data_IF_682533940542
#
_entry.id   IF_682533940542
#
_cell.length_a   1.000
_cell.length_b   1.000
_cell.length_c   1.000
_cell.angle_alpha   90.00
_cell.angle_beta   90.00
_cell.angle_gamma   90.00
#
_symmetry.space_group_name_H-M   'P 1'
#
loop_
_entity.id
_entity.type
_entity.pdbx_description
1 polymer ?
#
# COMPACT_ATOMS: atom_id res chain seq x y z
N UNK A 1 32.83 7.04 69.25
CA UNK A 1 32.80 7.66 67.62
C UNK A 1 33.91 6.64 67.06
N UNK A 2 33.63 6.24 65.93
CA UNK A 2 32.87 6.41 65.25
C UNK A 2 32.44 5.12 64.45
N UNK A 3 31.22 4.69 64.56
CA UNK A 3 30.53 3.14 63.55
C UNK A 3 30.92 3.23 62.02
N UNK A 4 31.01 2.48 61.67
CA UNK A 4 31.34 2.40 60.10
C UNK A 4 30.02 2.17 59.76
N UNK A 5 29.53 2.17 58.60
CA UNK A 5 28.27 1.36 57.77
C UNK A 5 28.21 0.54 56.94
N UNK A 6 27.64 -0.44 57.04
CA UNK A 6 27.28 -1.59 56.24
C UNK A 6 27.62 -1.19 55.05
N UNK A 7 28.45 -1.90 54.02
CA UNK A 7 28.11 -2.20 52.73
C UNK A 7 26.81 -2.71 52.32
N UNK A 8 25.91 -2.65 52.09
CA UNK A 8 24.75 -2.87 51.18
C UNK A 8 25.38 -3.12 50.09
N UNK A 9 25.28 -4.16 49.45
CA UNK A 9 24.93 -4.94 48.19
C UNK A 9 23.89 -4.86 48.06
N UNK A 10 23.49 -3.67 47.36
CA UNK A 10 21.53 -4.00 46.48
C UNK A 10 22.41 -4.30 45.29
N UNK A 11 21.66 -5.52 44.98
CA UNK A 11 21.47 -6.18 43.65
C UNK A 11 20.72 -4.67 42.45
N UNK A 12 21.52 -4.20 41.32
CA UNK A 12 20.93 -3.23 40.78
C UNK A 12 19.91 -4.39 39.81
N UNK A 13 18.75 -4.46 40.06
CA UNK A 13 17.23 -5.20 39.46
C UNK A 13 17.90 -4.61 38.07
N UNK A 14 18.33 -4.80 36.64
CA UNK A 14 18.53 -4.79 35.57
C UNK A 14 17.14 -5.17 35.15
N UNK A 15 16.09 -4.27 35.18
CA UNK A 15 15.19 -3.95 34.58
C UNK A 15 15.09 -4.79 32.79
N UNK A 16 14.78 -5.86 33.03
CA UNK A 16 14.58 -6.53 31.58
C UNK A 16 13.54 -6.38 30.68
N UNK A 17 13.48 -4.85 30.94
CA UNK A 17 12.34 -4.95 29.57
C UNK A 17 12.95 -4.47 28.19
N UNK A 18 14.15 -4.34 28.12
CA UNK A 18 14.86 -3.88 26.81
C UNK A 18 14.82 -4.13 25.88
N UNK A 19 15.38 -5.59 26.06
CA UNK A 19 15.51 -6.70 24.86
C UNK A 19 14.62 -6.97 24.06
N UNK A 20 12.78 -6.73 24.45
CA UNK A 20 12.18 -6.92 23.89
C UNK A 20 11.22 -6.02 22.74
N UNK A 21 12.11 -4.39 22.97
CA UNK A 21 11.82 -3.55 22.11
C UNK A 21 13.30 -3.88 20.92
N UNK A 22 14.96 -4.10 21.47
CA UNK A 22 15.64 -4.26 20.71
C UNK A 22 15.18 -5.47 19.44
N UNK A 23 14.46 -6.42 19.82
CA UNK A 23 14.49 -7.59 19.11
C UNK A 23 13.29 -7.45 18.17
N UNK A 24 12.28 -6.25 18.41
CA UNK A 24 11.43 -6.21 17.65
C UNK A 24 12.00 -5.18 16.05
N UNK A 25 12.76 -4.02 16.94
CA UNK A 25 13.56 -2.82 16.40
C UNK A 25 14.44 -3.74 15.32
N UNK A 26 15.23 -5.17 15.53
CA UNK A 26 15.71 -5.43 14.47
C UNK A 26 14.86 -6.57 13.35
N UNK A 27 13.23 -7.14 13.88
CA UNK A 27 12.83 -7.93 13.13
C UNK A 27 11.91 -6.63 12.05
N UNK A 28 12.04 -5.37 12.34
CA UNK A 28 11.32 -4.27 11.93
C UNK A 28 12.75 -4.21 10.49
N UNK A 29 13.68 -3.58 11.18
CA UNK A 29 14.71 -3.49 9.96
C UNK A 29 15.36 -4.47 9.24
N UNK A 30 14.89 -5.94 9.68
CA UNK A 30 14.88 -7.31 8.50
C UNK A 30 14.12 -7.15 7.76
N UNK A 31 12.56 -6.90 8.12
CA UNK A 31 11.76 -6.86 7.06
C UNK A 31 11.86 -6.02 5.88
N UNK A 32 12.46 -4.81 6.77
CA UNK A 32 12.40 -3.42 5.83
C UNK A 32 14.02 -3.83 4.50
N UNK A 33 15.09 -4.04 5.01
CA UNK A 33 15.90 -4.42 4.06
C UNK A 33 15.70 -5.40 3.13
N UNK A 34 15.10 -6.30 3.73
CA UNK A 34 14.10 -7.95 2.71
C UNK A 34 13.34 -7.19 1.44
N UNK A 35 12.72 -6.03 1.72
CA UNK A 35 11.46 -5.28 1.10
C UNK A 35 12.23 -4.57 0.33
N UNK A 36 13.37 -3.77 0.71
CA UNK A 36 14.43 -2.83 0.17
C UNK A 36 14.98 -3.60 -1.02
N UNK A 37 15.50 -4.71 -0.84
CA UNK A 37 16.61 -5.93 -1.72
C UNK A 37 15.08 -6.79 -3.08
N UNK A 38 13.78 -6.85 -2.45
CA UNK A 38 12.99 -7.44 -3.13
C UNK A 38 12.68 -6.44 -4.30
N UNK A 39 12.24 -4.99 -4.20
CA UNK A 39 11.98 -4.11 -4.87
C UNK A 39 13.64 -3.99 -6.02
N UNK A 40 14.79 -3.81 -5.30
CA UNK A 40 15.66 -3.66 -6.35
C UNK A 40 16.12 -4.72 -7.66
N UNK A 41 15.54 -5.75 -7.09
CA UNK A 41 15.51 -7.73 -7.64
C UNK A 41 14.60 -7.50 -9.03
N UNK A 42 13.16 -6.87 -8.07
CA UNK A 42 12.58 -6.91 -9.20
C UNK A 42 12.32 -5.93 -10.61
N UNK A 43 12.71 -4.69 -10.01
CA UNK A 43 13.09 -3.44 -11.63
C UNK A 43 14.01 -4.16 -12.11
N UNK A 44 15.42 -4.59 -11.95
CA UNK A 44 15.93 -5.18 -12.57
C UNK A 44 15.76 -6.60 -13.52
N UNK A 45 14.75 -7.19 -12.88
CA UNK A 45 14.70 -8.43 -13.56
C UNK A 45 13.24 -8.05 -14.51
N UNK A 46 13.35 -8.60 -16.19
CA UNK A 46 11.97 -8.77 -16.93
C UNK A 46 11.16 -9.67 -16.17
N UNK A 47 9.92 -9.29 -16.80
CA UNK A 47 8.28 -9.96 -16.33
C UNK A 47 8.17 -11.17 -16.92
N UNK A 48 8.76 -11.81 -17.43
CA UNK A 48 8.99 -13.23 -18.23
C UNK A 48 10.40 -14.04 -17.09
N UNK A 49 10.99 -13.59 -16.60
CA UNK A 49 11.69 -14.43 -15.37
C UNK A 49 11.65 -13.76 -14.37
N UNK A 50 10.30 -13.22 -14.09
CA UNK A 50 9.85 -13.43 -12.65
C UNK A 50 9.38 -14.34 -11.74
N UNK A 51 9.93 -14.90 -10.82
CA UNK A 51 9.44 -16.35 -10.39
C UNK A 51 8.03 -16.33 -9.84
N UNK A 52 7.00 -17.32 -10.05
CA UNK A 52 5.62 -17.59 -9.73
C UNK A 52 5.89 -17.49 -8.41
N UNK A 53 5.07 -16.49 -7.64
CA UNK A 53 4.59 -16.52 -6.34
C UNK A 53 3.80 -17.47 -5.65
N UNK A 54 4.32 -18.00 -4.42
CA UNK A 54 3.16 -19.04 -3.91
C UNK A 54 2.29 -18.62 -3.21
N UNK A 55 0.98 -19.33 -3.10
CA UNK A 55 -0.17 -19.04 -2.40
C UNK A 55 0.25 -19.12 -1.01
N UNK A 56 -0.13 -17.52 -0.40
CA UNK A 56 -0.16 -17.54 0.69
C UNK A 56 -0.94 -18.10 1.88
N UNK A 57 -0.91 -18.77 2.99
CA UNK A 57 -2.10 -18.95 3.52
C UNK A 57 -2.48 -17.88 4.76
N UNK A 58 -3.65 -17.57 4.62
CA UNK A 58 -3.65 -16.48 5.90
C UNK A 58 -3.71 -16.71 7.11
N UNK A 59 -2.77 -17.24 7.70
CA UNK A 59 -2.66 -17.06 8.76
C UNK A 59 -2.75 -16.16 10.02
N UNK A 60 -2.61 -16.10 11.14
CA UNK A 60 -2.67 -14.73 12.14
C UNK A 60 -1.22 -14.73 11.74
N UNK A 61 -0.06 -15.10 11.91
CA UNK A 61 1.36 -15.07 11.62
C UNK A 61 1.35 -14.23 10.25
N UNK A 62 0.67 -14.40 9.03
CA UNK A 62 0.73 -13.96 7.80
C UNK A 62 0.53 -12.78 7.49
N UNK A 63 -0.98 -13.10 8.25
CA UNK A 63 -1.45 -11.12 8.32
C UNK A 63 -0.98 -10.36 8.97
N UNK A 64 0.28 -10.70 9.90
CA UNK A 64 0.55 -9.31 11.06
C UNK A 64 2.08 -8.87 9.91
N UNK A 65 2.78 -9.95 9.02
CA UNK A 65 4.22 -9.97 8.29
C UNK A 65 3.34 -8.39 7.08
N UNK A 66 1.72 -9.48 6.48
CA UNK A 66 1.50 -7.79 5.62
C UNK A 66 1.12 -6.57 6.01
N UNK A 67 0.56 -6.86 7.31
CA UNK A 67 0.23 -5.28 8.24
C UNK A 67 1.54 -5.11 8.22
N UNK A 68 2.49 -5.08 9.01
CA UNK A 68 3.79 -4.52 9.44
C UNK A 68 4.81 -3.73 7.68
N UNK A 69 4.37 -4.88 6.87
CA UNK A 69 5.17 -3.97 5.38
C UNK A 69 4.46 -3.17 4.69
N UNK A 70 2.84 -2.89 5.28
CA UNK A 70 1.71 -2.04 4.24
C UNK A 70 2.14 -0.30 4.84
N UNK A 71 2.71 -0.24 5.94
CA UNK A 71 3.24 0.84 6.05
C UNK A 71 4.17 1.16 5.35
N UNK A 72 5.07 0.46 5.57
CA UNK A 72 6.36 0.74 4.57
C UNK A 72 6.65 0.90 3.11
N UNK A 73 5.89 -0.11 2.48
CA UNK A 73 5.36 0.16 1.58
C UNK A 73 5.04 1.60 0.56
N UNK A 74 4.57 2.65 1.55
CA UNK A 74 3.33 3.93 1.17
C UNK A 74 4.83 4.72 0.55
N UNK A 75 6.01 4.69 0.82
CA UNK A 75 6.76 5.52 0.58
C UNK A 75 7.60 5.28 -0.74
N UNK A 76 7.16 3.86 -1.25
CA UNK A 76 7.62 3.20 -2.09
C UNK A 76 7.47 3.92 -3.23
N UNK A 77 5.67 3.52 -2.66
CA UNK A 77 4.50 3.76 -3.81
C UNK A 77 4.39 4.98 -3.97
N UNK A 78 4.37 5.92 -3.12
CA UNK A 78 4.47 7.40 -3.38
C UNK A 78 5.87 8.00 -4.41
N UNK A 79 7.01 7.36 -4.55
CA UNK A 79 7.98 7.87 -5.23
C UNK A 79 8.18 7.09 -6.68
N UNK A 80 6.76 6.30 -6.53
CA UNK A 80 6.54 5.70 -8.42
C UNK A 80 6.10 6.86 -9.28
N UNK A 81 6.92 6.44 -10.35
CA UNK A 81 6.88 7.35 -11.54
C UNK A 81 5.79 7.23 -12.32
N UNK A 82 5.76 5.74 -12.40
CA UNK A 82 5.03 5.02 -13.61
C UNK A 82 4.43 3.50 -13.14
N UNK A 83 3.37 3.16 -14.19
CA UNK A 83 2.84 1.86 -13.77
C UNK A 83 3.45 0.81 -13.50
N UNK A 84 4.48 0.67 -14.61
CA UNK A 84 5.60 -0.56 -14.62
C UNK A 84 6.22 -0.24 -13.38
N UNK A 85 6.88 0.34 -12.70
CA UNK A 85 7.56 0.98 -11.58
C UNK A 85 7.08 0.40 -10.42
N UNK A 86 5.35 0.85 -10.35
CA UNK A 86 4.52 0.59 -9.22
C UNK A 86 4.38 -1.18 -9.35
N UNK A 87 4.04 -1.29 -10.66
CA UNK A 87 4.17 -3.09 -10.76
C UNK A 87 5.41 -3.97 -10.14
N UNK A 88 6.62 -3.23 -10.52
CA UNK A 88 7.74 -3.57 -9.47
C UNK A 88 7.66 -3.77 -8.14
N UNK A 89 7.57 -2.71 -7.62
CA UNK A 89 7.34 -2.40 -6.75
C UNK A 89 6.33 -2.98 -5.85
N UNK A 90 5.02 -3.49 -6.32
CA UNK A 90 3.99 -4.40 -5.67
C UNK A 90 4.44 -6.04 -5.63
N UNK A 91 4.95 -6.05 -6.92
CA UNK A 91 5.62 -7.55 -7.20
C UNK A 91 6.94 -7.88 -6.16
N UNK A 92 7.91 -6.60 -5.85
CA UNK A 92 8.56 -6.80 -4.72
C UNK A 92 7.80 -7.24 -3.40
N UNK A 93 7.05 -5.93 -3.06
CA UNK A 93 6.47 -6.33 -1.77
C UNK A 93 6.23 -7.87 -1.45
N UNK A 94 5.09 -8.62 -2.52
CA UNK A 94 4.71 -9.67 -2.43
C UNK A 94 5.88 -10.90 -2.11
N UNK A 95 6.97 -10.55 -2.91
CA UNK A 95 8.27 -11.41 -2.65
C UNK A 95 8.74 -11.16 -1.69
N UNK A 96 9.31 -9.79 -0.76
CA UNK A 96 9.05 -9.87 0.26
C UNK A 96 8.67 -10.30 1.20
N UNK A 97 7.37 -10.44 1.26
CA UNK A 97 6.04 -11.02 2.29
C UNK A 97 6.94 -12.74 2.06
N UNK A 98 6.95 -13.25 0.91
CA UNK A 98 6.97 -14.72 0.42
C UNK A 98 8.15 -15.26 1.43
N UNK A 99 9.60 -14.05 0.97
CA UNK A 99 10.29 -14.71 1.92
C UNK A 99 10.37 -14.58 3.78
N UNK A 100 9.82 -13.36 4.02
CA UNK A 100 10.01 -13.62 5.40
C UNK A 100 8.95 -14.65 5.77
N UNK A 101 7.78 -15.00 5.44
CA UNK A 101 6.73 -16.37 5.89
C UNK A 101 7.68 -17.51 5.54
N UNK A 102 9.09 -17.80 4.40
CA UNK A 102 9.64 -18.89 4.15
C UNK A 102 8.89 -19.87 3.40
N UNK A 103 7.96 -19.16 2.51
CA UNK A 103 7.38 -20.02 1.36
C UNK A 103 8.31 -20.19 0.27
N UNK A 104 7.81 -21.50 0.13
CA UNK A 104 8.88 -22.36 -0.52
C UNK A 104 8.26 -21.82 -2.42
N UNK A 105 8.86 -21.66 -3.14
CA UNK A 105 9.12 -21.05 -4.38
C UNK A 105 9.25 -22.68 -5.12
N UNK A 106 7.68 -22.40 -6.55
CA UNK A 106 7.92 -24.13 -7.08
C UNK A 106 8.76 -23.49 -8.43
N UNK A 107 9.95 -24.35 -8.33
CA UNK A 107 11.29 -24.58 -9.71
C UNK A 107 10.46 -25.45 -10.45
N UNK A 108 9.56 -25.80 -10.27
CA UNK A 108 8.80 -26.24 -11.85
C UNK A 108 7.52 -25.36 -12.35
N UNK A 109 8.62 -24.20 -13.08
CA UNK A 109 7.89 -23.89 -14.20
C UNK A 109 8.48 -22.24 -14.53
N UNK A 110 9.98 -21.76 -15.56
CA UNK A 110 10.01 -21.25 -16.26
C UNK A 110 8.05 -20.97 -17.18
N UNK A 111 7.85 -19.91 -17.45
CA UNK A 111 6.62 -19.16 -17.43
C UNK A 111 6.48 -19.92 -18.95
N UNK A 112 5.80 -21.15 -18.91
CA UNK A 112 5.54 -21.62 -19.87
C UNK A 112 4.09 -20.81 -20.32
N UNK A 113 3.51 -19.99 -20.82
CA UNK A 113 2.29 -19.58 -20.97
C UNK A 113 2.47 -17.89 -20.81
N UNK A 114 3.19 -17.34 -21.02
CA UNK A 114 2.84 -16.02 -21.20
C UNK A 114 2.43 -15.79 -22.35
N UNK A 115 1.21 -15.85 -22.90
CA UNK A 115 0.51 -15.15 -23.90
C UNK A 115 0.88 -13.55 -23.76
N UNK A 116 0.91 -12.67 -24.65
CA UNK A 116 1.14 -11.54 -24.69
C UNK A 116 0.05 -10.88 -23.90
N UNK A 117 -0.92 -11.17 -23.29
CA UNK A 117 -2.08 -10.51 -22.77
C UNK A 117 -1.41 -9.77 -21.09
N UNK A 118 -1.73 -8.60 -21.23
CA UNK A 118 -1.52 -7.58 -20.37
C UNK A 118 -2.00 -8.29 -18.96
N UNK A 119 -0.97 -8.18 -17.91
CA UNK A 119 -1.07 -9.34 -16.31
C UNK A 119 -2.53 -9.08 -15.99
N UNK A 120 -3.11 -9.84 -15.46
CA UNK A 120 -4.56 -8.88 -14.37
C UNK A 120 -4.62 -8.32 -14.07
N UNK A 121 -3.67 -8.41 -12.64
CA UNK A 121 -3.31 -7.63 -11.85
C UNK A 121 -2.98 -6.01 -12.81
N UNK A 122 -2.06 -5.53 -13.56
CA UNK A 122 -1.91 -4.83 -14.35
C UNK A 122 -2.85 -3.85 -15.04
N UNK A 123 -4.00 -4.88 -15.32
CA UNK A 123 -5.43 -4.50 -16.10
C UNK A 123 -6.59 -4.18 -14.47
N UNK A 124 -6.21 -4.69 -13.63
CA UNK A 124 -7.12 -4.18 -12.96
C UNK A 124 -6.88 -3.00 -12.37
N UNK A 125 -5.42 -2.34 -12.32
CA UNK A 125 -4.53 -1.14 -11.95
C UNK A 125 -5.37 0.25 -12.93
N UNK A 126 -4.80 -0.54 -14.40
CA UNK A 126 -5.30 0.36 -15.12
C UNK A 126 -7.06 0.60 -15.44
N UNK A 127 -7.96 0.08 -15.10
CA UNK A 127 -9.04 0.30 -14.80
C UNK A 127 -9.62 1.01 -13.47
N UNK A 128 -8.90 0.60 -12.57
CA UNK A 128 -9.25 1.65 -11.37
C UNK A 128 -8.58 2.98 -11.73
N UNK A 129 -7.49 3.25 -12.43
CA UNK A 129 -7.03 5.00 -12.85
C UNK A 129 -7.93 5.42 -13.79
N UNK A 130 -8.18 4.60 -15.06
CA UNK A 130 -9.40 5.08 -15.98
C UNK A 130 -10.55 5.18 -14.81
N UNK A 131 -10.84 4.45 -14.30
CA UNK A 131 -12.86 4.86 -13.22
C UNK A 131 -12.40 6.50 -12.73
N UNK A 132 -10.73 6.51 -12.02
CA UNK A 132 -11.06 7.52 -11.07
C UNK A 132 -10.70 8.93 -12.11
N UNK A 133 -10.18 8.51 -13.08
CA UNK A 133 -9.92 10.05 -14.47
C UNK A 133 -11.70 10.36 -14.54
N UNK A 134 -12.64 9.43 -14.91
CA UNK A 134 -13.38 9.35 -15.45
C UNK A 134 -14.44 10.06 -14.44
N UNK A 135 -14.10 10.25 -13.10
CA UNK A 135 -14.89 10.72 -12.02
C UNK A 135 -14.68 11.59 -11.47
N UNK A 136 -13.16 12.42 -11.93
CA UNK A 136 -12.71 13.85 -12.12
C UNK A 136 -12.99 14.47 -13.18
N UNK A 137 -13.04 14.19 -14.22
CA UNK A 137 -13.84 14.62 -15.44
C UNK A 137 -15.00 14.87 -15.32
N UNK A 138 -15.60 13.91 -14.45
CA UNK A 138 -17.72 14.11 -14.18
C UNK A 138 -17.25 15.36 -13.01
N UNK A 139 -16.73 15.47 -11.42
CA UNK A 139 -16.52 16.33 -10.97
C UNK A 139 -16.46 17.78 -11.58
N UNK A 140 -15.43 18.14 -12.44
CA UNK A 140 -14.63 19.21 -13.03
C UNK A 140 -16.26 19.52 -13.71
N UNK A 141 -16.80 18.69 -14.53
CA UNK A 141 -18.44 18.99 -15.25
C UNK A 141 -19.30 19.81 -14.27
N UNK A 142 -19.01 19.34 -13.37
CA UNK A 142 -20.27 19.68 -12.47
C UNK A 142 -19.77 20.85 -11.57
N UNK A 143 -18.42 21.37 -11.53
CA UNK A 143 -18.31 22.13 -11.29
C UNK A 143 -17.64 23.58 -12.35
N UNK A 144 -17.75 23.41 -13.29
CA UNK A 144 -18.70 24.61 -14.29
C UNK A 144 -20.51 24.18 -14.45
N UNK A 145 -20.59 23.73 -13.55
CA UNK A 145 -22.21 24.18 -13.73
C UNK A 145 -22.87 23.21 -14.65
N UNK A 146 -22.33 22.14 -14.65
CA UNK A 146 -23.23 21.02 -15.86
C UNK A 146 -24.41 20.40 -14.64
N UNK A 147 -25.61 20.75 -14.71
CA UNK A 147 -26.31 19.98 -13.73
C UNK A 147 -26.76 18.65 -14.30
N UNK A 148 -26.54 18.06 -15.52
CA UNK A 148 -27.30 17.00 -16.26
C UNK A 148 -27.18 15.77 -15.13
N UNK A 149 -28.56 14.89 -14.84
CA UNK A 149 -28.39 14.34 -14.28
C UNK A 149 -28.13 12.66 -13.62
N UNK A 150 -27.41 12.57 -14.91
CA UNK A 150 -26.25 11.81 -14.55
C UNK A 150 -24.76 11.78 -13.57
N UNK A 151 -24.57 13.03 -14.18
CA UNK A 151 -23.48 14.06 -13.60
C UNK A 151 -24.15 14.35 -12.68
N UNK A 152 -24.51 14.69 -11.76
CA UNK A 152 -25.13 15.21 -10.09
C UNK A 152 -25.24 13.74 -9.79
N UNK A 153 -26.11 12.44 -10.22
CA UNK A 153 -26.03 11.53 -9.22
C UNK A 153 -24.69 10.41 -9.35
N UNK A 154 -23.67 10.84 -10.00
CA UNK A 154 -22.23 10.36 -10.28
C UNK A 154 -21.89 11.08 -8.65
N UNK A 155 -21.62 12.56 -8.82
CA UNK A 155 -21.19 13.66 -7.44
C UNK A 155 -21.69 13.15 -6.86
N UNK A 156 -23.36 12.56 -6.44
CA UNK A 156 -23.95 12.41 -5.07
C UNK A 156 -23.52 10.65 -4.73
N UNK A 157 -22.64 10.32 -5.33
CA UNK A 157 -22.52 8.50 -5.11
C UNK A 157 -21.43 9.02 -4.77
N UNK A 158 -19.99 9.39 -5.20
CA UNK A 158 -19.27 9.93 -4.80
C UNK A 158 -18.91 10.41 -3.78
N UNK A 159 -19.83 11.15 -3.26
CA UNK A 159 -19.93 11.98 -1.69
C UNK A 159 -20.46 11.23 -0.90
N UNK A 160 -21.29 10.06 -1.84
CA UNK A 160 -22.32 9.35 -0.06
C UNK A 160 -21.81 9.10 0.98
N UNK A 161 -22.33 9.23 2.46
CA UNK A 161 -21.43 8.80 3.62
C UNK A 161 -20.44 9.74 4.05
N UNK A 162 -20.18 10.93 3.24
CA UNK A 162 -19.55 12.49 3.39
C UNK A 162 -20.69 13.44 3.66
N UNK A 163 -19.71 14.18 4.57
CA UNK A 163 -20.69 15.60 5.38
C UNK A 163 -20.94 16.67 4.38
N UNK A 164 -20.32 16.15 2.55
CA UNK A 164 -20.71 16.94 1.63
C UNK A 164 -21.87 16.64 0.90
N UNK A 165 -22.16 18.30 0.78
CA UNK A 165 -23.75 18.57 0.41
C UNK A 165 -23.89 19.20 -1.05
N UNK A 166 -24.19 18.20 -1.97
CA UNK A 166 -24.31 18.62 -3.47
C UNK A 166 -25.66 20.27 -3.60
N UNK A 167 -25.09 21.02 -3.91
CA UNK A 167 -26.05 22.15 -3.98
C UNK A 167 -26.01 22.34 -5.70
N UNK A 168 -27.39 22.67 -5.82
CA UNK A 168 -27.44 22.92 -7.20
C UNK A 168 -27.49 24.24 -7.31
N UNK A 169 -26.35 24.90 -7.89
CA UNK A 169 -26.36 26.33 -8.73
C UNK A 169 -27.50 26.12 -9.19
N UNK A 170 -28.72 27.63 -8.89
CA UNK A 170 -29.32 28.21 -9.47
C UNK A 170 -28.98 29.11 -10.48
N UNK A 171 -29.06 29.07 -11.59
CA UNK A 171 -28.76 29.91 -13.10
C UNK A 171 -29.61 30.90 -12.67
N UNK A 172 -29.25 32.07 -12.36
CA UNK A 172 -29.20 33.21 -12.06
C UNK A 172 -29.38 33.88 -13.16
N UNK A 173 -30.49 34.01 -14.10
CA UNK A 173 -30.66 34.33 -15.32
C UNK A 173 -31.89 34.91 -14.98
N UNK A 174 -32.48 36.43 -15.96
CA UNK A 174 -33.35 36.94 -16.24
C UNK A 174 -34.02 37.68 -15.68
N UNK A 175 -33.96 38.77 -14.64
CA UNK A 175 -34.39 40.19 -14.67
C UNK A 175 -34.36 41.46 -15.32
N UNK A 176 -34.59 41.70 -16.43
CA UNK A 176 -34.21 42.99 -17.14
C UNK A 176 -35.25 43.87 -16.65
N UNK A 177 -35.30 44.94 -16.59
CA UNK A 177 -36.55 45.80 -16.10
C UNK A 177 -36.41 46.20 -17.54
N UNK A 178 -37.41 46.30 -17.94
CA UNK A 178 -38.28 47.16 -18.93
C UNK A 178 -38.80 48.48 -18.91
#
# INVERSE_FOLDING_TARGET
MVEQPANVNTPVVVDSNDDGTVAQELELEHMRSTLEEAIVETRSTPLENRPRLPRIALSKRNRAVVRALNPMLVTYLEASRDLCETDSILFGAALAVCRIIGAKFSTAGRATGHSSAIPARRRRIEERIAKARALIGRLICFRSGNNRSRIVRTVRMAFAGTNVRVRKRRTTGDNMPK
#
